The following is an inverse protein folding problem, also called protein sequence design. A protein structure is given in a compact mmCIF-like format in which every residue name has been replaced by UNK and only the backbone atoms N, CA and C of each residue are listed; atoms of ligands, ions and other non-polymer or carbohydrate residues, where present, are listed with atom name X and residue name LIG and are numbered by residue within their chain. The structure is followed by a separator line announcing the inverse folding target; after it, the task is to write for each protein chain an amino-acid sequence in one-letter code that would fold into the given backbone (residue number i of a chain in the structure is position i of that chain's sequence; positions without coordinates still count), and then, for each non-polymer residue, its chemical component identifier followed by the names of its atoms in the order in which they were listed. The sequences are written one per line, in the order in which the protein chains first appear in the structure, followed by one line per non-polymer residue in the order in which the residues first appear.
data_IF_980070312104
#
_entry.id   IF_980070312104
#
_cell.length_a   1.000
_cell.length_b   1.000
_cell.length_c   1.000
_cell.angle_alpha   90.00
_cell.angle_beta   90.00
_cell.angle_gamma   90.00
#
_symmetry.space_group_name_H-M   'P 1'
#
loop_
_entity.id
_entity.type
_entity.pdbx_description
1 polymer ?
#
# COMPACT_ATOMS: atom_id res chain seq x y z
N UNK A 1 -6.77 -24.89 27.33
CA UNK A 1 -6.15 -25.63 26.40
C UNK A 1 -7.54 -26.07 25.75
N UNK A 2 -8.42 -24.87 24.78
CA UNK A 2 -9.17 -24.89 24.37
C UNK A 2 -8.61 -25.69 22.66
N UNK A 3 -9.02 -27.01 22.37
CA UNK A 3 -9.02 -27.41 21.27
C UNK A 3 -9.78 -26.99 20.20
N UNK A 4 -9.33 -25.85 19.13
CA UNK A 4 -9.87 -25.58 18.14
C UNK A 4 -9.89 -26.75 17.38
N UNK A 5 -11.39 -26.96 16.99
CA UNK A 5 -11.75 -28.52 16.21
C UNK A 5 -11.81 -27.38 14.48
N UNK A 6 -10.83 -27.20 13.70
CA UNK A 6 -10.37 -27.28 12.40
C UNK A 6 -11.34 -28.42 11.67
N UNK A 7 -12.54 -27.52 10.86
CA UNK A 7 -13.07 -28.73 10.06
C UNK A 7 -12.51 -29.97 9.22
N UNK A 8 -12.67 -30.93 8.75
CA UNK A 8 -11.72 -31.73 8.31
C UNK A 8 -11.38 -31.37 7.29
N UNK A 9 -10.16 -31.35 6.72
CA UNK A 9 -9.44 -31.30 5.21
C UNK A 9 -10.12 -31.99 4.51
N UNK A 10 -11.39 -31.67 3.82
CA UNK A 10 -12.35 -32.77 2.44
C UNK A 10 -11.21 -33.02 1.78
N UNK A 11 -10.96 -34.24 1.36
CA UNK A 11 -10.25 -34.87 0.51
C UNK A 11 -10.71 -34.55 -1.04
N UNK A 12 -9.85 -33.63 -1.48
CA UNK A 12 -9.77 -32.98 -2.49
C UNK A 12 -9.15 -33.96 -3.56
N UNK A 13 -9.41 -34.88 -4.58
CA UNK A 13 -8.61 -34.94 -5.57
C UNK A 13 -7.98 -34.37 -6.30
N UNK A 14 -6.97 -34.77 -7.19
CA UNK A 14 -5.81 -33.96 -7.79
C UNK A 14 -6.21 -32.99 -9.17
N UNK A 15 -5.91 -31.98 -9.29
CA UNK A 15 -6.62 -30.99 -10.02
C UNK A 15 -6.79 -31.38 -11.74
N UNK A 16 -5.26 -31.88 -11.83
CA UNK A 16 -5.64 -33.14 -13.13
C UNK A 16 -6.75 -34.10 -13.55
N UNK A 17 -6.88 -35.00 -12.07
CA UNK A 17 -7.79 -35.88 -12.30
C UNK A 17 -9.71 -35.04 -12.03
N UNK A 18 -9.25 -34.22 -11.28
CA UNK A 18 -10.71 -33.37 -11.57
C UNK A 18 -10.80 -32.83 -12.55
N UNK A 19 -10.17 -32.23 -13.27
CA UNK A 19 -9.93 -32.02 -14.85
C UNK A 19 -10.88 -32.53 -15.98
N UNK A 20 -10.69 -33.94 -15.94
CA UNK A 20 -11.09 -35.29 -16.82
C UNK A 20 -12.52 -35.44 -16.71
N UNK A 21 -13.05 -34.79 -15.51
CA UNK A 21 -14.89 -34.97 -15.29
C UNK A 21 -15.58 -33.57 -15.48
N UNK A 22 -14.62 -32.17 -16.00
CA UNK A 22 -15.34 -31.40 -16.62
C UNK A 22 -15.79 -31.73 -18.21
N UNK A 23 -16.79 -31.33 -18.42
CA UNK A 23 -17.08 -31.38 -19.78
C UNK A 23 -16.11 -30.86 -20.74
N UNK A 24 -15.85 -31.13 -21.46
CA UNK A 24 -14.65 -30.26 -22.91
C UNK A 24 -15.06 -29.11 -23.21
N UNK A 25 -16.30 -28.92 -23.48
CA UNK A 25 -16.81 -27.87 -24.25
C UNK A 25 -16.82 -26.83 -22.77
N UNK A 26 -16.66 -27.13 -21.63
CA UNK A 26 -16.33 -25.71 -20.65
C UNK A 26 -14.73 -25.36 -20.47
N UNK A 27 -14.11 -26.34 -20.94
CA UNK A 27 -12.68 -26.20 -20.82
C UNK A 27 -11.44 -25.64 -21.96
N UNK A 28 -12.27 -26.06 -23.28
CA UNK A 28 -12.01 -25.32 -24.16
C UNK A 28 -11.19 -23.75 -24.25
N UNK A 29 -10.07 -23.65 -24.70
CA UNK A 29 -9.10 -22.90 -25.12
C UNK A 29 -8.49 -22.31 -26.23
N UNK A 30 -8.98 -22.51 -27.30
CA UNK A 30 -8.61 -22.20 -28.65
C UNK A 30 -9.20 -20.74 -29.01
N UNK A 31 -7.83 -20.08 -28.82
CA UNK A 31 -7.18 -18.86 -29.07
C UNK A 31 -7.56 -18.72 -30.68
N UNK A 32 -8.66 -18.56 -31.39
CA UNK A 32 -8.64 -18.63 -32.86
C UNK A 32 -8.11 -16.98 -32.78
N UNK A 33 -7.01 -16.90 -34.09
CA UNK A 33 -6.56 -15.14 -34.02
C UNK A 33 -7.54 -14.54 -34.49
N UNK A 34 -8.49 -13.92 -33.63
CA UNK A 34 -9.28 -12.90 -33.76
C UNK A 34 -10.17 -12.52 -32.43
N UNK A 35 -11.09 -11.99 -32.71
CA UNK A 35 -12.07 -11.90 -31.52
C UNK A 35 -12.71 -13.33 -31.52
N UNK A 36 -12.43 -13.33 -29.63
CA UNK A 36 -13.16 -14.70 -29.57
C UNK A 36 -14.73 -15.15 -29.51
N UNK A 37 -15.37 -15.88 -29.82
CA UNK A 37 -16.84 -16.13 -30.12
C UNK A 37 -17.12 -16.07 -28.53
N UNK A 38 -18.10 -14.94 -28.83
CA UNK A 38 -19.53 -14.67 -26.93
C UNK A 38 -19.39 -16.14 -26.27
N UNK A 39 -18.98 -17.28 -27.48
CA UNK A 39 -19.23 -18.66 -26.58
C UNK A 39 -18.32 -18.63 -25.51
N UNK A 40 -16.69 -18.19 -25.50
CA UNK A 40 -15.85 -18.48 -25.54
C UNK A 40 -14.88 -16.70 -24.27
N UNK A 41 -16.06 -16.31 -23.80
CA UNK A 41 -15.73 -15.58 -22.78
C UNK A 41 -15.68 -15.86 -21.43
N UNK A 42 -14.67 -14.67 -20.57
CA UNK A 42 -14.18 -15.18 -19.16
C UNK A 42 -15.55 -15.18 -18.39
N UNK A 43 -16.22 -14.56 -18.40
CA UNK A 43 -17.67 -14.33 -17.30
C UNK A 43 -18.79 -15.39 -18.03
N UNK A 44 -18.36 -15.74 -19.02
CA UNK A 44 -19.32 -16.78 -19.81
C UNK A 44 -19.09 -18.53 -19.14
N UNK A 45 -17.77 -18.36 -19.03
CA UNK A 45 -16.91 -19.78 -18.95
C UNK A 45 -17.07 -19.68 -17.02
N UNK A 46 -16.77 -18.75 -16.40
CA UNK A 46 -16.86 -18.99 -15.19
C UNK A 46 -18.10 -19.54 -14.41
N UNK A 47 -19.22 -18.37 -15.47
CA UNK A 47 -20.52 -18.95 -14.83
C UNK A 47 -20.77 -20.45 -15.60
N UNK A 48 -20.68 -21.22 -16.15
CA UNK A 48 -21.30 -22.51 -17.04
C UNK A 48 -20.39 -23.06 -15.39
N UNK A 49 -19.43 -22.89 -15.46
CA UNK A 49 -18.43 -24.05 -14.39
C UNK A 49 -19.14 -23.64 -13.01
N UNK A 50 -19.47 -22.37 -12.69
CA UNK A 50 -19.79 -22.52 -11.31
C UNK A 50 -21.42 -23.14 -11.45
N UNK A 51 -22.46 -22.98 -12.80
CA UNK A 51 -23.62 -23.25 -12.86
C UNK A 51 -23.49 -25.05 -12.44
N UNK A 52 -22.41 -25.83 -13.65
CA UNK A 52 -22.05 -27.25 -13.64
C UNK A 52 -21.82 -28.03 -12.16
N UNK A 53 -20.77 -26.95 -11.74
CA UNK A 53 -20.46 -27.58 -9.98
C UNK A 53 -21.67 -27.54 -9.07
N UNK A 54 -22.59 -26.24 -9.19
CA UNK A 54 -23.77 -26.14 -8.39
C UNK A 54 -24.34 -27.29 -7.77
N UNK A 55 -24.69 -28.29 -8.51
CA UNK A 55 -25.66 -29.24 -8.01
C UNK A 55 -24.83 -30.40 -7.43
N UNK A 56 -23.48 -29.94 -7.35
CA UNK A 56 -22.51 -31.75 -6.53
C UNK A 56 -21.43 -30.54 -5.65
N UNK A 57 -22.01 -31.12 -4.19
CA UNK A 57 -20.59 -30.65 -3.14
C UNK A 57 -19.30 -30.48 -3.62
N UNK A 58 -19.18 -31.65 -4.10
CA UNK A 58 -17.57 -32.36 -4.02
C UNK A 58 -17.30 -31.61 -5.50
N UNK A 59 -17.92 -31.21 -6.44
CA UNK A 59 -17.38 -30.51 -7.50
C UNK A 59 -17.18 -29.17 -7.28
N UNK A 60 -17.91 -28.01 -6.30
CA UNK A 60 -17.74 -27.13 -5.85
C UNK A 60 -16.44 -26.84 -5.03
N UNK A 61 -15.94 -28.17 -4.23
CA UNK A 61 -14.88 -27.98 -3.60
C UNK A 61 -13.40 -28.58 -4.36
N UNK A 62 -13.98 -29.41 -4.92
CA UNK A 62 -12.44 -29.60 -5.90
C UNK A 62 -12.65 -28.71 -7.31
N UNK A 63 -13.39 -27.73 -7.52
CA UNK A 63 -13.68 -26.83 -8.36
C UNK A 63 -12.58 -25.61 -8.14
N UNK A 64 -12.65 -25.06 -6.68
CA UNK A 64 -12.68 -24.32 -6.22
C UNK A 64 -13.62 -23.28 -6.06
N UNK A 65 -14.46 -23.22 -6.77
CA UNK A 65 -15.86 -22.13 -6.86
C UNK A 65 -16.98 -22.82 -6.68
N UNK A 66 -17.21 -21.59 -5.91
CA UNK A 66 -19.25 -21.85 -6.10
C UNK A 66 -20.27 -21.00 -5.67
N UNK A 67 -21.12 -21.06 -5.96
CA UNK A 67 -22.20 -19.19 -4.98
C UNK A 67 -22.36 -19.50 -3.73
N UNK A 68 -22.27 -18.53 -3.22
CA UNK A 68 -22.25 -18.24 -1.58
C UNK A 68 -23.64 -17.48 -1.61
N UNK A 69 -24.10 -16.58 -2.62
CA UNK A 69 -25.91 -16.17 -2.53
C UNK A 69 -25.76 -15.96 -4.05
N UNK A 70 -27.23 -15.97 -4.71
CA UNK A 70 -27.39 -15.49 -5.65
C UNK A 70 -26.79 -13.96 -6.79
N UNK A 71 -26.28 -13.73 -5.79
CA UNK A 71 -25.29 -12.16 -6.64
C UNK A 71 -23.68 -12.24 -6.20
N UNK A 72 -23.48 -13.49 -5.61
CA UNK A 72 -21.83 -13.35 -5.06
C UNK A 72 -21.19 -14.77 -4.89
N UNK A 73 -19.99 -14.92 -5.27
CA UNK A 73 -19.74 -16.26 -5.73
C UNK A 73 -18.09 -15.92 -4.69
N UNK A 74 -17.95 -17.21 -3.94
CA UNK A 74 -16.52 -17.38 -3.79
C UNK A 74 -15.46 -18.49 -4.28
N UNK A 75 -14.32 -17.92 -4.67
CA UNK A 75 -13.24 -18.72 -5.56
C UNK A 75 -12.22 -18.65 -4.46
N UNK A 76 -11.58 -20.21 -4.81
CA UNK A 76 -10.33 -20.61 -3.96
C UNK A 76 -9.14 -20.42 -5.35
N UNK A 77 -8.83 -19.15 -5.45
CA UNK A 77 -8.18 -18.69 -6.61
C UNK A 77 -6.95 -19.41 -7.09
N UNK A 78 -6.13 -20.46 -6.49
CA UNK A 78 -5.21 -21.22 -6.27
C UNK A 78 -5.32 -22.66 -6.82
N UNK A 79 -6.35 -22.71 -6.42
CA UNK A 79 -7.30 -24.41 -7.01
C UNK A 79 -8.03 -24.07 -8.23
N UNK A 80 -8.66 -22.92 -8.31
CA UNK A 80 -9.49 -22.47 -9.63
C UNK A 80 -8.44 -22.38 -10.38
N UNK A 81 -7.51 -21.50 -10.28
CA UNK A 81 -6.62 -21.69 -11.60
C UNK A 81 -5.28 -22.71 -11.78
N UNK A 82 -5.25 -23.88 -10.81
CA UNK A 82 -5.11 -25.16 -11.48
C UNK A 82 -6.21 -26.07 -12.22
N UNK A 83 -6.89 -26.04 -12.34
CA UNK A 83 -8.01 -26.64 -12.52
C UNK A 83 -8.40 -26.48 -14.21
N UNK A 84 -8.11 -24.99 -14.34
CA UNK A 84 -8.21 -24.22 -15.28
C UNK A 84 -6.91 -24.45 -16.20
N UNK A 85 -5.71 -24.32 -15.50
CA UNK A 85 -4.72 -24.44 -16.14
C UNK A 85 -4.26 -22.73 -16.74
N UNK A 86 -4.35 -21.79 -15.89
CA UNK A 86 -4.28 -20.84 -15.88
C UNK A 86 -2.91 -20.60 -14.81
N UNK A 87 -3.14 -19.38 -14.55
CA UNK A 87 -1.92 -18.27 -13.78
C UNK A 87 -3.44 -17.67 -12.90
N UNK A 88 -2.79 -17.53 -11.47
CA UNK A 88 -3.50 -17.55 -10.38
C UNK A 88 -3.63 -15.88 -10.89
N UNK A 89 -2.28 -14.70 -11.73
CA UNK A 89 -2.41 -13.51 -11.63
C UNK A 89 -3.22 -13.34 -13.14
N UNK A 90 -3.81 -14.71 -14.31
CA UNK A 90 -4.24 -14.44 -15.09
C UNK A 90 -5.98 -13.77 -14.79
N UNK A 91 -5.91 -15.09 -14.11
CA UNK A 91 -7.55 -15.05 -13.36
C UNK A 91 -7.67 -13.49 -12.41
N UNK A 92 -6.51 -12.97 -11.73
CA UNK A 92 -6.66 -12.01 -11.13
C UNK A 92 -7.15 -10.54 -12.48
N UNK A 93 -6.59 -10.55 -13.73
CA UNK A 93 -6.67 -9.69 -14.66
C UNK A 93 -7.78 -9.88 -14.66
N UNK A 94 -8.30 -11.13 -15.35
CA UNK A 94 -9.57 -11.05 -15.98
C UNK A 94 -10.82 -10.78 -14.88
N UNK A 95 -10.87 -11.35 -13.79
CA UNK A 95 -12.04 -10.83 -12.94
C UNK A 95 -11.72 -9.17 -12.93
N UNK A 96 -10.65 -8.45 -13.07
CA UNK A 96 -10.49 -6.85 -12.98
C UNK A 96 -11.11 -6.26 -14.76
N UNK A 97 -10.22 -7.24 -15.18
CA UNK A 97 -10.84 -6.51 -16.79
C UNK A 97 -12.43 -6.58 -16.84
N UNK A 98 -12.99 -7.77 -15.98
CA UNK A 98 -15.04 -7.94 -15.92
C UNK A 98 -15.30 -7.12 -15.07
N UNK A 99 -14.55 -6.38 -14.41
CA UNK A 99 -14.88 -5.49 -13.02
C UNK A 99 -15.85 -6.45 -12.20
N UNK A 100 -15.73 -7.27 -11.96
CA UNK A 100 -15.30 -8.30 -10.82
C UNK A 100 -15.18 -7.10 -9.08
N UNK A 101 -15.52 -6.95 -8.53
CA UNK A 101 -15.53 -6.73 -7.28
C UNK A 101 -15.48 -7.51 -5.95
N UNK A 102 -14.64 -7.54 -5.61
CA UNK A 102 -14.57 -8.35 -4.59
C UNK A 102 -15.08 -7.74 -3.02
N UNK A 103 -16.32 -8.46 -2.87
CA UNK A 103 -17.35 -8.49 -1.92
C UNK A 103 -17.10 -8.40 -0.51
N UNK A 104 -15.94 -9.40 -0.09
CA UNK A 104 -15.63 -9.85 1.85
C UNK A 104 -13.90 -9.81 1.37
N UNK A 105 -13.06 -9.15 3.08
CA UNK A 105 -12.13 -9.88 3.10
C UNK A 105 -12.35 -11.29 2.96
N UNK A 106 -10.65 -12.13 2.56
CA UNK A 106 -10.59 -13.50 2.12
C UNK A 106 -10.40 -13.93 3.93
N UNK A 107 -11.52 -15.48 3.44
CA UNK A 107 -11.65 -16.04 4.48
C UNK A 107 -11.04 -17.24 4.36
N UNK A 108 -9.98 -18.13 5.25
CA UNK A 108 -9.21 -19.30 4.72
C UNK A 108 -8.67 -18.96 3.35
N UNK A 109 -8.73 -19.92 2.23
CA UNK A 109 -8.47 -20.14 0.91
C UNK A 109 -9.31 -19.11 -0.09
N UNK A 110 -10.80 -18.72 0.09
CA UNK A 110 -11.48 -18.40 -0.61
C UNK A 110 -11.59 -17.11 -0.50
N UNK A 111 -11.70 -16.39 -1.60
CA UNK A 111 -12.07 -15.13 -2.29
C UNK A 111 -13.44 -14.99 -2.86
N UNK A 112 -14.02 -13.71 -2.32
CA UNK A 112 -16.19 -13.66 -2.40
C UNK A 112 -15.89 -12.29 -3.30
N UNK A 113 -16.58 -12.31 -4.67
CA UNK A 113 -16.62 -11.67 -6.11
C UNK A 113 -18.44 -11.29 -6.22
N UNK A 114 -18.43 -10.00 -6.44
CA UNK A 114 -19.87 -10.37 -7.46
C UNK A 114 -19.60 -8.86 -8.31
N UNK A 115 -20.76 -8.89 -9.11
CA UNK A 115 -20.74 -7.90 -10.38
C UNK A 115 -21.62 -7.81 -10.69
N UNK A 116 -22.18 -6.55 -11.45
CA UNK A 116 -23.61 -6.52 -11.94
C UNK A 116 -23.83 -6.89 -13.31
N UNK A 117 -24.92 -7.36 -12.85
CA UNK A 117 -25.34 -8.62 -14.15
C UNK A 117 -24.62 -10.17 -13.70
N UNK A 118 -23.70 -10.12 -13.19
CA UNK A 118 -23.53 -11.66 -12.61
C UNK A 118 -23.64 -12.27 -11.73
N UNK A 119 -25.08 -13.01 -12.35
CA UNK A 119 -25.56 -14.00 -10.72
C UNK A 119 -26.12 -15.51 -11.01
N UNK A 120 -26.12 -16.00 -10.08
CA UNK A 120 -27.05 -17.60 -10.67
C UNK A 120 -27.77 -18.00 -11.93
N UNK A 121 -28.67 -16.84 -11.95
CA UNK A 121 -29.48 -16.65 -13.52
C UNK A 121 -29.40 -15.53 -14.28
N UNK A 122 -27.93 -15.60 -14.31
CA UNK A 122 -27.74 -14.33 -15.63
C UNK A 122 -28.03 -15.24 -16.75
N UNK A 123 -28.73 -14.45 -18.00
CA UNK A 123 -28.73 -15.12 -19.49
C UNK A 123 -27.96 -14.67 -20.11
N UNK A 124 -27.68 -15.37 -21.41
CA UNK A 124 -26.73 -15.16 -22.53
C UNK A 124 -25.82 -13.95 -22.53
N UNK A 125 -27.34 -13.35 -23.00
CA UNK A 125 -26.89 -11.93 -23.04
C UNK A 125 -26.15 -10.94 -22.00
N UNK A 126 -26.30 -11.27 -20.63
CA UNK A 126 -25.65 -10.71 -19.21
C UNK A 126 -24.25 -11.20 -19.36
N UNK A 127 -23.55 -11.95 -19.65
CA UNK A 127 -22.61 -12.88 -19.54
C UNK A 127 -21.52 -12.01 -21.04
N UNK A 128 -22.12 -11.67 -22.13
CA UNK A 128 -22.17 -10.90 -23.33
C UNK A 128 -21.98 -9.75 -22.82
N UNK A 129 -22.73 -9.08 -22.37
CA UNK A 129 -22.47 -7.46 -22.09
C UNK A 129 -21.32 -7.77 -20.97
N UNK A 130 -21.17 -8.39 -19.51
CA UNK A 130 -20.01 -8.49 -18.59
C UNK A 130 -18.06 -8.92 -20.09
N UNK A 131 -18.79 -9.62 -20.71
CA UNK A 131 -17.10 -10.17 -21.65
C UNK A 131 -17.22 -9.23 -22.45
N UNK A 132 -17.72 -8.43 -22.53
CA UNK A 132 -18.02 -6.67 -24.02
C UNK A 132 -17.75 -5.55 -23.03
N UNK A 133 -17.73 -5.98 -21.76
CA UNK A 133 -17.39 -4.51 -21.10
C UNK A 133 -15.67 -4.22 -21.10
N UNK A 134 -15.11 -5.35 -21.64
CA UNK A 134 -13.58 -5.03 -22.03
C UNK A 134 -13.88 -3.66 -22.71
N UNK A 135 -12.73 -3.24 -21.16
CA UNK A 135 -13.00 -1.44 -22.01
C UNK A 135 -12.62 -1.02 -23.22
N UNK A 136 -13.53 -0.12 -23.75
CA UNK A 136 -13.12 0.80 -24.71
C UNK A 136 -12.08 1.01 -25.15
N UNK A 137 -10.97 1.44 -23.95
CA UNK A 137 -9.73 0.92 -24.18
C UNK A 137 -9.14 0.01 -25.21
N UNK A 138 -9.42 -0.96 -25.42
CA UNK A 138 -8.60 -2.43 -25.75
C UNK A 138 -8.48 -1.93 -27.45
N UNK A 139 -9.36 -1.01 -27.67
CA UNK A 139 -8.84 -0.07 -29.40
C UNK A 139 -7.70 0.24 -29.68
N UNK A 140 -7.12 0.64 -28.63
CA UNK A 140 -5.83 1.61 -28.80
C UNK A 140 -4.88 0.57 -28.13
N UNK A 141 -3.64 -0.15 -28.49
CA UNK A 141 -2.58 -0.45 -27.41
C UNK A 141 -2.55 0.46 -26.33
N UNK A 142 -3.75 -0.10 -25.28
CA UNK A 142 -3.37 1.23 -23.75
C UNK A 142 -2.21 0.59 -23.36
N UNK A 143 -0.95 1.59 -23.51
CA UNK A 143 0.11 1.26 -22.27
C UNK A 143 -0.75 1.70 -20.91
N UNK A 144 -0.60 1.19 -20.53
CA UNK A 144 -1.41 1.41 -18.87
C UNK A 144 -1.10 2.54 -18.72
N UNK A 145 -1.91 3.59 -18.17
CA UNK A 145 -1.82 4.90 -18.09
C UNK A 145 -0.12 4.82 -17.22
N UNK A 146 -0.61 4.14 -15.86
CA UNK A 146 0.71 3.71 -14.95
C UNK A 146 1.96 3.34 -16.05
N UNK A 147 2.11 2.53 -16.87
CA UNK A 147 3.42 2.75 -17.65
C UNK A 147 3.83 3.50 -18.13
N UNK A 148 3.10 4.87 -18.48
CA UNK A 148 3.79 5.89 -19.15
C UNK A 148 4.94 6.42 -17.79
N UNK A 149 4.41 6.54 -16.84
CA UNK A 149 4.94 7.06 -15.15
C UNK A 149 6.07 5.89 -14.81
N UNK A 150 6.14 5.04 -15.24
CA UNK A 150 7.02 3.79 -14.72
C UNK A 150 8.53 4.18 -15.17
N UNK A 151 8.66 4.77 -16.00
CA UNK A 151 10.19 5.54 -16.84
C UNK A 151 10.50 6.66 -15.78
N UNK A 152 9.52 7.34 -15.39
CA UNK A 152 9.91 8.58 -14.96
C UNK A 152 10.09 8.54 -13.67
N UNK A 153 10.10 7.35 -12.79
CA UNK A 153 10.64 6.64 -10.99
C UNK A 153 10.91 5.58 -11.23
N UNK A 154 11.95 5.81 -12.48
CA UNK A 154 13.09 4.96 -12.35
C UNK A 154 14.89 5.22 -11.23
N UNK A 155 14.71 6.53 -10.87
CA UNK A 155 15.18 7.54 -9.96
C UNK A 155 14.86 7.06 -8.17
N UNK A 156 13.01 7.11 -8.33
CA UNK A 156 12.40 6.87 -6.92
C UNK A 156 12.85 5.03 -6.59
N UNK A 157 14.17 5.09 -6.15
CA UNK A 157 14.14 3.65 -4.90
C UNK A 157 13.67 3.48 -3.58
N UNK A 158 13.20 2.97 -2.83
CA UNK A 158 13.00 2.69 -1.58
C UNK A 158 14.08 1.19 -1.09
N UNK A 159 14.25 1.48 0.10
CA UNK A 159 15.13 0.45 1.01
C UNK A 159 14.02 -0.28 1.89
N UNK A 160 13.91 -2.01 1.84
CA UNK A 160 15.36 -2.38 1.07
C UNK A 160 14.53 -2.48 -0.47
N UNK A 161 15.41 -2.82 -1.04
CA UNK A 161 15.76 -2.51 -2.78
C UNK A 161 15.07 -4.45 -3.34
N UNK A 162 13.88 -4.14 -2.84
CA UNK A 162 13.22 -5.37 -3.69
C UNK A 162 12.20 -4.89 -4.71
N UNK A 163 12.59 -5.66 -5.62
CA UNK A 163 12.29 -4.90 -6.97
C UNK A 163 10.36 -5.26 -7.34
N UNK A 164 10.10 -6.48 -6.29
CA UNK A 164 8.45 -6.56 -6.33
C UNK A 164 8.11 -5.33 -5.10
N UNK A 165 8.51 -5.10 -4.68
CA UNK A 165 7.91 -4.21 -3.30
C UNK A 165 8.19 -2.88 -4.07
N UNK A 166 9.63 -2.32 -4.62
CA UNK A 166 9.32 -1.16 -5.31
C UNK A 166 8.86 -0.59 -6.31
N UNK A 167 8.07 -1.59 -7.45
CA UNK A 167 7.35 -1.78 -8.63
C UNK A 167 5.45 -1.52 -7.63
N UNK A 168 5.28 -2.03 -6.88
CA UNK A 168 4.28 -2.33 -5.69
C UNK A 168 4.03 -0.97 -5.27
N UNK A 169 4.77 -0.39 -4.86
CA UNK A 169 5.28 1.07 -4.41
C UNK A 169 4.81 2.19 -5.49
N UNK A 170 5.22 1.91 -6.54
CA UNK A 170 5.68 3.02 -7.71
C UNK A 170 3.82 3.23 -8.24
N UNK A 171 3.40 1.91 -8.01
CA UNK A 171 1.78 1.91 -8.41
C UNK A 171 0.77 2.11 -7.50
N UNK A 172 1.23 2.49 -6.32
CA UNK A 172 0.10 2.74 -5.49
C UNK A 172 0.38 3.87 -5.09
N UNK A 173 1.65 4.38 -5.12
CA UNK A 173 2.02 6.05 -5.65
C UNK A 173 1.55 6.72 -6.81
N UNK A 174 1.38 6.06 -7.93
CA UNK A 174 0.42 6.54 -9.29
C UNK A 174 -0.93 6.75 -8.74
N UNK A 175 -1.46 5.59 -8.16
CA UNK A 175 -2.63 5.87 -8.08
C UNK A 175 -3.31 6.97 -7.40
N UNK A 176 -2.29 7.12 -5.78
CA UNK A 176 -2.74 8.10 -5.28
C UNK A 176 -2.10 9.73 -5.89
N UNK A 177 -1.57 9.54 -6.98
CA UNK A 177 -0.92 10.44 -7.94
C UNK A 177 -2.38 11.42 -8.44
N UNK A 178 -3.01 9.99 -9.34
CA UNK A 178 -4.42 10.46 -10.20
C UNK A 178 -5.60 10.16 -9.29
N UNK A 179 -5.51 10.21 -8.10
CA UNK A 179 -6.48 10.50 -7.29
C UNK A 179 -6.51 12.01 -6.86
N UNK A 180 -5.19 12.02 -6.36
CA UNK A 180 -5.23 13.65 -6.40
C UNK A 180 -5.61 14.99 -7.39
N UNK A 181 -4.33 14.32 -8.75
CA UNK A 181 -4.26 15.71 -9.62
C UNK A 181 -5.08 15.18 -10.38
N UNK A 182 -6.42 16.13 -10.75
CA UNK A 182 -7.44 16.00 -11.82
C UNK A 182 -6.62 15.56 -13.28
N UNK A 183 -7.26 14.55 -13.88
CA UNK A 183 -6.77 13.88 -15.23
C UNK A 183 -5.43 12.95 -15.26
N UNK A 184 -5.88 11.95 -15.91
CA UNK A 184 -4.97 11.04 -15.86
C UNK A 184 -3.63 11.55 -16.81
N UNK A 185 -2.39 10.47 -16.72
CA UNK A 185 -1.55 11.25 -17.61
C UNK A 185 -0.80 12.66 -17.45
N UNK A 186 -0.94 13.22 -16.19
CA UNK A 186 -0.32 14.73 -15.87
C UNK A 186 0.92 14.05 -15.02
N UNK A 187 2.24 14.60 -15.67
CA UNK A 187 3.39 14.59 -14.88
C UNK A 187 3.91 15.73 -14.13
N UNK A 188 3.51 17.03 -14.01
CA UNK A 188 3.70 17.90 -13.47
C UNK A 188 2.42 18.65 -13.06
N UNK A 189 2.13 18.83 -11.89
CA UNK A 189 0.95 20.28 -11.80
C UNK A 189 1.51 20.86 -10.77
N UNK A 190 0.60 22.18 -10.81
CA UNK A 190 0.14 22.86 -10.50
C UNK A 190 0.74 22.95 -8.85
N UNK A 191 1.94 23.65 -8.34
CA UNK A 191 2.26 23.17 -6.79
C UNK A 191 0.89 23.10 -5.78
N UNK A 192 0.53 24.80 -5.68
CA UNK A 192 -0.60 25.72 -5.03
C UNK A 192 -1.81 24.39 -5.26
N UNK A 193 -1.96 24.28 -6.35
CA UNK A 193 -3.03 23.43 -6.54
C UNK A 193 -3.10 21.84 -6.13
N UNK A 194 -2.36 21.60 -6.19
CA UNK A 194 -1.45 19.80 -5.71
C UNK A 194 -1.57 20.31 -3.87
N UNK A 195 -0.61 21.15 -3.09
CA UNK A 195 -1.07 20.95 -2.16
C UNK A 195 -2.37 21.33 -1.27
N UNK A 196 -3.25 21.73 -2.22
CA UNK A 196 -4.72 21.92 -1.48
C UNK A 196 -5.12 20.76 -1.91
N UNK A 197 -5.40 20.49 -2.89
CA UNK A 197 -5.57 18.72 -3.25
C UNK A 197 -5.67 17.40 -2.37
N UNK A 198 -3.70 17.51 -2.18
CA UNK A 198 -3.42 16.65 -1.33
C UNK A 198 -3.73 16.93 -0.05
N UNK A 199 -3.82 17.87 0.69
CA UNK A 199 -4.32 18.38 2.09
C UNK A 199 -5.88 18.03 2.37
N UNK A 200 -6.88 18.34 0.63
CA UNK A 200 -8.00 17.59 1.17
C UNK A 200 -8.20 16.17 1.24
N UNK A 201 -7.34 15.26 0.45
CA UNK A 201 -6.97 13.82 0.40
C UNK A 201 -6.80 13.22 1.88
N UNK A 202 -5.07 13.64 2.12
CA UNK A 202 -5.02 13.18 3.39
C UNK A 202 -5.66 13.47 4.76
N UNK A 203 -6.40 14.83 4.90
CA UNK A 203 -7.22 14.54 6.04
C UNK A 203 -8.74 13.95 5.72
N UNK A 204 -9.01 13.97 4.45
CA UNK A 204 -9.99 13.02 4.44
C UNK A 204 -9.80 11.33 5.03
N UNK A 205 -8.71 11.32 4.52
CA UNK A 205 -8.08 9.88 5.02
C UNK A 205 -7.60 9.48 6.48
N UNK A 206 -7.23 10.81 7.15
CA UNK A 206 -7.15 10.41 8.24
C UNK A 206 -8.15 10.66 9.15
N UNK A 207 -9.30 11.46 8.99
CA UNK A 207 -10.53 11.35 9.44
C UNK A 207 -11.58 10.06 9.50
N UNK A 208 -11.34 9.25 8.38
CA UNK A 208 -11.73 7.83 8.21
C UNK A 208 -10.95 7.18 9.30
N UNK A 209 -9.53 7.02 9.18
CA UNK A 209 -8.98 6.29 9.97
C UNK A 209 -8.95 6.57 11.35
N UNK A 210 -9.29 7.41 11.58
CA UNK A 210 -9.63 8.17 13.77
C UNK A 210 -10.71 7.84 14.24
N UNK A 211 -12.03 6.91 12.73
CA UNK A 211 -13.27 6.84 13.77
C UNK A 211 -12.90 5.15 14.03
N UNK A 212 -11.62 4.70 13.98
CA UNK A 212 -11.81 3.32 14.22
C UNK A 212 -12.41 2.57 12.56
N UNK A 213 -12.39 2.71 11.99
CA UNK A 213 -12.44 1.49 10.51
C UNK A 213 -11.68 1.00 10.00
N UNK A 214 -10.48 1.79 9.95
CA UNK A 214 -8.90 0.99 9.97
C UNK A 214 -7.40 1.53 10.95
N UNK A 215 -8.07 1.98 11.59
CA UNK A 215 -6.52 2.55 12.84
C UNK A 215 -5.91 1.52 13.28
N UNK A 216 -4.66 1.49 12.44
CA UNK A 216 -3.72 0.07 13.15
C UNK A 216 -2.36 1.32 14.07
N UNK A 217 -2.46 1.76 14.11
CA UNK A 217 -1.57 3.27 14.49
C UNK A 217 -1.45 3.80 15.93
N UNK A 218 -0.73 3.25 16.85
CA UNK A 218 -0.85 4.32 18.18
C UNK A 218 0.25 4.82 18.78
N UNK A 219 0.60 5.85 18.48
CA UNK A 219 1.42 6.44 19.12
C UNK A 219 1.46 6.71 20.72
N UNK A 220 0.72 6.99 21.76
CA UNK A 220 0.48 7.18 22.76
C UNK A 220 0.34 8.54 23.51
N UNK A 221 1.91 9.01 22.74
CA UNK A 221 3.00 10.36 23.26
C UNK A 221 2.21 11.48 22.47
N UNK A 222 2.44 10.96 21.04
CA UNK A 222 2.27 11.95 19.85
C UNK A 222 1.40 11.89 19.22
N UNK A 223 -0.20 11.49 19.94
CA UNK A 223 -0.95 11.44 19.01
C UNK A 223 -1.62 12.86 18.04
N UNK A 224 -1.88 13.08 17.04
CA UNK A 224 -2.01 14.49 16.34
C UNK A 224 -3.41 15.12 16.65
N UNK A 225 -4.36 13.97 16.88
CA UNK A 225 -5.81 14.55 17.37
C UNK A 225 -5.94 15.21 18.73
N UNK A 226 -5.36 14.98 19.70
CA UNK A 226 -5.01 15.59 20.67
C UNK A 226 -4.01 17.30 20.72
N UNK A 227 -2.93 16.53 20.19
CA UNK A 227 -2.22 18.19 19.58
C UNK A 227 -3.13 19.11 18.90
N UNK A 228 -4.21 18.79 17.84
CA UNK A 228 -4.63 19.80 17.31
C UNK A 228 -5.91 20.22 18.36
N UNK A 229 -6.17 19.15 19.19
CA UNK A 229 -7.71 19.70 20.21
C UNK A 229 -6.84 20.78 21.28
N UNK A 230 -5.90 20.21 21.60
CA UNK A 230 -5.04 21.13 23.05
C UNK A 230 -4.69 22.45 22.62
N UNK A 231 -4.15 22.66 21.03
CA UNK A 231 -3.69 23.85 20.78
C UNK A 231 -4.50 24.60 20.01
N UNK A 232 -6.11 24.03 19.69
CA UNK A 232 -7.33 24.41 19.59
C UNK A 232 -6.70 24.82 18.19
N UNK A 233 -6.40 23.86 16.96
CA UNK A 233 -6.02 24.69 15.81
C UNK A 233 -6.81 23.64 14.86
N UNK A 234 -6.93 23.92 13.65
CA UNK A 234 -7.99 23.59 12.43
C UNK A 234 -6.87 22.14 11.86
N UNK A 235 -7.57 21.16 11.45
CA UNK A 235 -6.76 19.80 10.83
C UNK A 235 -6.61 20.59 9.40
N UNK A 236 -6.80 21.11 8.94
CA UNK A 236 -6.92 21.88 7.49
C UNK A 236 -5.67 22.33 7.06
N UNK A 237 -5.89 23.58 7.91
CA UNK A 237 -4.78 24.68 7.61
C UNK A 237 -3.29 24.02 8.37
N UNK A 238 -3.54 23.20 9.36
CA UNK A 238 -2.46 22.49 10.35
C UNK A 238 -1.99 21.60 9.00
N UNK A 239 -2.57 20.72 8.20
CA UNK A 239 -2.24 19.76 7.44
C UNK A 239 -1.39 19.96 6.41
N UNK A 240 -1.83 21.55 5.58
CA UNK A 240 -1.07 22.61 4.54
C UNK A 240 -0.15 22.58 5.03
N UNK A 241 0.29 23.23 6.15
CA UNK A 241 1.95 24.29 6.70
C UNK A 241 2.53 22.54 6.38
N UNK A 242 1.85 21.65 7.22
CA UNK A 242 3.33 20.40 7.67
C UNK A 242 3.43 20.17 6.00
N UNK A 243 2.38 19.25 4.94
CA UNK A 243 2.66 19.09 3.53
C UNK A 243 3.77 20.13 3.13
N UNK A 244 3.33 21.37 2.86
CA UNK A 244 4.44 22.84 2.28
C UNK A 244 5.70 22.81 3.22
N UNK A 245 5.97 22.22 4.20
CA UNK A 245 6.93 22.15 5.24
C UNK A 245 8.07 21.01 4.07
N UNK A 246 7.19 19.71 4.56
CA UNK A 246 7.98 18.40 4.00
C UNK A 246 7.95 17.93 2.97
N UNK A 247 7.60 18.57 2.09
CA UNK A 247 7.53 18.67 0.33
C UNK A 247 8.77 19.01 -0.39
N UNK A 248 9.38 17.99 -0.68
CA UNK A 248 10.38 18.73 -1.66
C UNK A 248 10.15 18.88 -2.90
N UNK A 249 10.33 20.08 -4.20
CA UNK A 249 10.17 20.16 -5.10
C UNK A 249 11.09 21.61 -5.46
N UNK A 250 11.69 21.07 -6.22
CA UNK A 250 12.58 21.78 -7.51
C UNK A 250 12.04 22.99 -8.38
N UNK A 251 11.59 22.96 -8.72
CA UNK A 251 10.58 24.38 -9.35
C UNK A 251 9.47 24.91 -7.96
N UNK A 252 9.27 26.19 -8.14
CA UNK A 252 8.56 27.02 -7.18
C UNK A 252 7.05 27.09 -7.70
N UNK A 253 6.64 26.48 -8.69
CA UNK A 253 5.29 26.49 -9.45
C UNK A 253 4.59 25.25 -9.35
N UNK A 254 5.63 24.08 -9.36
CA UNK A 254 4.56 22.80 -10.17
C UNK A 254 5.65 21.93 -9.03
N UNK A 255 5.01 20.74 -9.14
CA UNK A 255 5.56 19.70 -8.48
C UNK A 255 5.31 18.25 -9.65
N UNK A 256 6.32 17.52 -9.59
CA UNK A 256 6.26 16.19 -10.33
C UNK A 256 5.79 14.81 -9.96
N UNK A 257 5.44 14.31 -10.60
CA UNK A 257 5.15 12.64 -9.94
C UNK A 257 6.38 11.98 -9.03
N UNK A 258 7.83 12.10 -9.95
CA UNK A 258 9.05 11.42 -8.92
C UNK A 258 9.04 12.06 -7.58
N UNK A 259 8.67 13.50 -7.91
CA UNK A 259 8.73 14.65 -5.91
C UNK A 259 7.68 14.05 -5.39
N UNK A 260 6.37 13.54 -6.09
CA UNK A 260 5.63 12.97 -4.96
C UNK A 260 5.54 11.68 -4.41
N UNK A 261 5.98 11.19 -5.73
CA UNK A 261 6.68 9.40 -4.93
C UNK A 261 7.50 9.35 -3.99
N UNK A 262 8.59 10.41 -4.30
CA UNK A 262 9.84 10.56 -3.15
C UNK A 262 8.72 11.15 -1.81
N UNK A 263 8.02 12.09 -1.79
CA UNK A 263 7.29 12.24 -0.38
C UNK A 263 6.88 11.07 0.23
N UNK A 264 6.07 10.80 -0.76
CA UNK A 264 5.32 9.13 -0.31
C UNK A 264 5.77 8.46 0.22
N UNK A 265 7.16 7.62 -0.56
CA UNK A 265 8.20 6.70 0.26
C UNK A 265 8.30 7.03 1.29
N UNK A 266 8.40 8.78 2.24
CA UNK A 266 9.16 8.85 3.59
C UNK A 266 7.57 9.12 4.52
N UNK A 267 6.19 8.73 3.81
CA UNK A 267 5.51 9.25 5.12
C UNK A 267 4.32 8.83 4.79
N UNK A 268 4.22 7.83 3.58
CA UNK A 268 2.98 7.02 3.17
C UNK A 268 3.12 5.50 4.26
N UNK A 269 1.46 4.64 4.59
CA UNK A 269 0.36 5.48 3.75
C UNK A 269 -0.15 6.33 3.73
N UNK A 270 -1.36 6.96 2.92
CA UNK A 270 -2.02 8.03 3.05
C UNK A 270 -2.43 8.42 3.99
N UNK A 271 -3.27 7.20 5.07
CA UNK A 271 -4.44 7.18 5.93
C UNK A 271 -3.45 7.60 7.24
N UNK A 272 -2.19 7.48 7.32
CA UNK A 272 -0.84 7.55 8.70
C UNK A 272 -0.02 9.05 8.01
N UNK A 273 -0.22 9.26 6.87
CA UNK A 273 0.80 10.46 6.33
C UNK A 273 0.89 11.31 7.49
N UNK A 274 -0.32 12.07 7.85
CA UNK A 274 -0.59 13.30 8.48
C UNK A 274 0.03 13.03 9.99
N UNK A 275 -0.04 11.61 10.56
CA UNK A 275 0.34 11.23 11.97
C UNK A 275 1.55 11.17 11.84
N UNK A 276 1.97 10.61 10.97
CA UNK A 276 3.73 10.39 10.65
C UNK A 276 4.53 11.59 10.67
N UNK A 277 3.88 12.95 9.48
CA UNK A 277 4.53 13.92 9.71
C UNK A 277 4.75 14.70 10.97
N UNK A 278 3.84 14.81 11.41
CA UNK A 278 3.68 15.40 13.21
C UNK A 278 4.36 14.82 13.83
N UNK A 279 4.74 13.64 13.98
CA UNK A 279 5.50 12.28 15.09
C UNK A 279 6.76 13.15 14.27
N UNK A 280 7.65 12.99 13.45
CA UNK A 280 8.97 13.52 12.91
C UNK A 280 9.10 15.07 13.19
N UNK A 281 8.12 15.76 13.14
CA UNK A 281 8.54 17.26 13.61
C UNK A 281 8.13 17.22 14.62
N UNK A 282 7.14 17.24 15.98
CA UNK A 282 7.39 16.68 17.24
C UNK A 282 8.66 16.52 18.03
N UNK A 283 9.33 14.93 17.54
CA UNK A 283 10.85 14.20 17.53
C UNK A 283 11.86 15.26 17.13
N UNK A 284 11.82 16.08 16.18
CA UNK A 284 12.65 17.27 15.77
C UNK A 284 12.75 18.12 16.66
N UNK A 285 11.69 19.14 16.98
CA UNK A 285 11.52 19.60 18.50
C UNK A 285 12.12 19.55 19.21
N UNK A 286 11.86 18.25 20.21
CA UNK A 286 11.90 17.66 21.32
C UNK A 286 13.76 17.49 21.17
N UNK A 287 14.26 17.29 20.09
CA UNK A 287 16.05 17.01 19.73
C UNK A 287 16.48 17.84 18.72
N UNK A 288 16.22 19.12 19.56
CA UNK A 288 16.78 20.67 19.23
C UNK A 288 16.83 21.37 17.51
N UNK A 289 15.69 20.72 16.87
CA UNK A 289 15.15 20.96 16.04
C UNK A 289 16.31 20.51 14.83
N UNK A 290 16.73 19.11 14.58
CA UNK A 290 17.29 18.14 14.25
C UNK A 290 17.26 17.80 12.47
N UNK A 291 16.00 17.66 12.41
CA UNK A 291 15.44 17.76 10.73
C UNK A 291 15.14 18.75 10.44
N UNK A 292 15.91 18.52 8.82
CA UNK A 292 15.76 19.52 8.02
C UNK A 292 14.98 18.42 6.75
N UNK A 293 13.84 19.12 5.76
CA UNK A 293 13.69 18.79 4.50
C UNK A 293 13.90 18.95 3.12
N UNK A 294 15.38 18.35 3.44
CA UNK A 294 16.43 19.35 2.31
C UNK A 294 17.30 17.82 2.24
N UNK A 295 17.71 17.50 0.80
CA UNK A 295 18.17 15.83 0.65
C UNK A 295 19.73 16.16 1.09
N UNK A 296 19.86 15.18 1.96
CA UNK A 296 21.53 15.33 2.29
C UNK A 296 22.34 16.92 2.77
N UNK A 297 21.57 17.44 2.81
CA UNK A 297 22.48 18.84 3.53
C UNK A 297 22.77 19.06 4.84
N UNK A 298 23.57 19.22 4.96
CA UNK A 298 23.89 18.47 7.20
C UNK A 298 24.61 19.94 7.63
N UNK A 299 24.03 20.54 8.66
CA UNK A 299 24.31 21.37 9.50
C UNK A 299 25.49 21.32 10.54
N UNK A 300 26.50 21.19 10.42
CA UNK A 300 27.99 20.71 11.01
C UNK A 300 27.80 21.56 12.80
N UNK A 301 27.20 23.04 12.34
CA UNK A 301 27.00 23.77 14.22
C UNK A 301 26.13 22.84 14.97
N UNK A 302 25.40 21.80 14.30
CA UNK A 302 24.65 21.45 15.12
C UNK A 302 25.13 20.30 15.67
N UNK A 303 24.85 19.75 17.36
CA UNK A 303 25.18 18.15 17.60
C UNK A 303 24.96 17.52 16.72
N UNK A 304 23.21 17.23 15.87
CA UNK A 304 22.65 16.40 16.05
C UNK A 304 21.67 17.15 14.68
N UNK A 305 22.20 16.91 13.06
CA UNK A 305 20.89 17.28 12.19
C UNK A 305 20.70 16.37 11.18
N UNK A 306 19.76 16.23 10.87
CA UNK A 306 19.16 15.21 9.98
C UNK A 306 18.17 15.51 8.30
N UNK A 307 18.43 14.94 7.74
CA UNK A 307 17.90 15.26 6.52
C UNK A 307 17.22 14.11 5.87
N UNK A 308 17.24 14.18 4.63
CA UNK A 308 16.69 13.14 3.45
C UNK A 308 17.61 12.48 2.50
N UNK A 309 17.67 10.95 2.92
CA UNK A 309 18.84 10.57 1.41
C UNK A 309 18.26 10.77 -0.11
N UNK A 310 19.45 11.17 -0.77
CA UNK A 310 19.27 11.21 -1.90
C UNK A 310 19.29 9.86 -2.48
N UNK A 311 19.74 8.52 -2.02
CA UNK A 311 19.89 7.31 -2.41
C UNK A 311 18.56 6.72 -2.51
N UNK A 312 17.90 6.68 -1.08
CA UNK A 312 16.52 5.48 -0.91
C UNK A 312 15.62 6.98 -0.90
N UNK A 313 14.76 7.04 -0.75
CA UNK A 313 13.42 8.24 -1.17
C UNK A 313 12.81 7.57 0.34
N UNK A 314 12.74 6.40 0.50
CA UNK A 314 12.19 6.35 2.30
C UNK A 314 12.92 6.10 3.21
N UNK A 315 14.13 6.81 3.03
CA UNK A 315 15.16 6.78 4.14
C UNK A 315 15.86 8.45 4.64
N UNK A 316 16.28 8.62 5.83
CA UNK A 316 16.76 9.47 6.84
C UNK A 316 17.47 9.29 7.45
N UNK A 317 18.43 10.53 7.22
CA UNK A 317 19.70 10.27 7.37
C UNK A 317 20.34 11.25 8.98
N UNK A 318 20.34 10.63 9.97
CA UNK A 318 20.76 11.20 11.09
C UNK A 318 21.96 11.63 11.21
N UNK A 319 22.60 12.72 11.24
CA UNK A 319 23.79 12.66 11.67
C UNK A 319 24.38 13.54 13.16
N UNK A 320 25.58 12.94 13.99
CA UNK A 320 25.95 13.70 14.99
C UNK A 320 27.14 14.21 14.80
N UNK A 321 27.55 15.16 15.71
CA UNK A 321 29.06 15.67 15.91
C UNK A 321 29.83 14.80 15.58
N UNK A 322 29.64 13.71 16.39
CA UNK A 322 30.89 12.79 16.48
C UNK A 322 30.87 11.81 15.47
N UNK A 323 30.56 12.60 14.30
CA UNK A 323 31.04 11.45 12.70
C UNK A 323 29.84 10.09 12.37
N UNK A 324 29.00 9.82 13.90
CA UNK A 324 28.27 8.86 13.62
C UNK A 324 26.99 9.33 12.58
N UNK A 325 26.85 8.22 11.71
CA UNK A 325 25.68 8.32 10.78
C UNK A 325 24.87 7.47 11.48
N UNK A 326 23.49 7.96 11.06
CA UNK A 326 22.33 6.54 11.32
C UNK A 326 21.01 6.53 9.71
N UNK A 327 21.07 5.65 9.09
CA UNK A 327 20.28 5.88 8.23
C UNK A 327 18.73 4.95 9.01
N UNK A 328 17.76 5.50 8.88
CA UNK A 328 15.83 5.48 9.54
C UNK A 328 15.38 4.97 8.40
N UNK A 329 14.27 4.03 8.30
CA UNK A 329 13.61 4.20 6.55
C UNK A 329 12.22 4.14 6.93
N UNK A 330 11.39 4.59 6.30
CA UNK A 330 9.86 4.46 6.53
C UNK A 330 9.17 3.12 5.88
N UNK A 331 8.65 2.66 6.71
CA UNK A 331 7.67 1.49 5.49
C UNK A 331 6.55 2.29 4.82
N UNK A 332 6.61 2.62 3.79
CA UNK A 332 5.06 3.08 2.98
C UNK A 332 3.71 2.36 3.09
N UNK A 333 3.92 0.85 3.33
CA UNK A 333 3.02 -0.26 2.95
C UNK A 333 2.71 -0.09 4.71
N UNK A 334 3.17 0.03 5.33
CA UNK A 334 3.07 -0.06 7.06
C UNK A 334 1.55 -0.24 7.48
N UNK A 335 1.21 -1.40 7.69
CA UNK A 335 -0.06 -1.92 8.16
C UNK A 335 0.02 -2.98 9.55
N UNK A 336 0.35 -2.79 10.63
CA UNK A 336 0.38 -3.80 11.76
C UNK A 336 1.13 -3.11 12.88
N UNK A 337 1.26 -4.25 13.81
CA UNK A 337 1.89 -3.67 15.22
C UNK A 337 3.06 -4.02 15.17
N UNK A 338 3.65 -4.08 14.11
CA UNK A 338 5.26 -4.25 14.44
C UNK A 338 5.93 -2.63 13.72
N UNK A 339 7.30 -1.96 13.54
CA UNK A 339 7.54 -0.21 13.57
C UNK A 339 7.36 0.17 12.39
N UNK A 340 6.75 0.91 11.91
CA UNK A 340 6.80 2.07 10.89
C UNK A 340 8.08 1.92 10.47
N UNK A 341 8.85 2.30 10.80
CA UNK A 341 10.29 2.62 11.22
C UNK A 341 11.65 1.52 11.38
N UNK A 342 12.45 1.14 10.10
CA UNK A 342 13.62 0.62 10.61
C UNK A 342 14.95 1.18 10.22
N UNK A 343 16.08 0.54 10.49
CA UNK A 343 17.08 1.23 10.50
C UNK A 343 17.74 -0.60 9.79
N UNK A 344 19.27 -0.03 8.97
CA UNK A 344 20.51 -1.11 8.85
C UNK A 344 20.19 -2.24 8.99
N UNK A 345 19.89 -2.65 10.36
CA UNK A 345 20.46 -3.93 11.18
C UNK A 345 18.66 -4.43 11.39
N UNK A 346 17.64 -4.17 10.64
CA UNK A 346 16.56 -4.82 10.69
C UNK A 346 15.73 -4.25 11.93
N UNK A 347 15.99 -3.28 12.53
CA UNK A 347 15.33 -3.21 13.69
C UNK A 347 14.04 -2.00 13.89
N UNK A 348 13.32 -2.66 13.96
CA UNK A 348 11.95 -1.98 14.02
C UNK A 348 11.44 -1.08 15.26
N UNK A 349 11.28 0.33 14.59
CA UNK A 349 10.64 1.33 15.58
C UNK A 349 9.29 1.53 15.49
N UNK A 350 8.63 1.58 16.34
CA UNK A 350 7.01 2.21 16.56
C UNK A 350 7.25 3.57 16.27
N UNK A 351 8.28 4.32 16.70
CA UNK A 351 7.81 6.17 16.73
C UNK A 351 8.95 6.61 16.21
N UNK A 352 9.55 7.79 15.78
CA UNK A 352 11.20 8.23 16.08
C UNK A 352 11.22 8.99 17.55
N UNK A 353 10.48 9.06 18.59
CA UNK A 353 11.44 8.94 19.64
C UNK A 353 12.09 7.37 19.98
N UNK A 354 11.18 6.26 19.68
CA UNK A 354 12.51 5.41 19.77
C UNK A 354 13.46 5.26 19.10
N UNK A 355 13.38 5.46 17.95
CA UNK A 355 14.87 5.44 17.44
C UNK A 355 15.81 6.76 18.47
N UNK A 356 15.71 7.96 18.63
CA UNK A 356 16.51 8.48 19.51
C UNK A 356 16.80 7.93 20.98
N UNK A 357 15.70 7.49 21.45
CA UNK A 357 16.09 6.56 22.74
C UNK A 357 17.04 5.37 22.27
N UNK A 358 16.67 4.77 21.33
CA UNK A 358 18.06 3.56 21.18
C UNK A 358 19.49 4.35 20.85
N UNK A 359 19.56 5.43 19.86
CA UNK A 359 20.46 6.00 19.78
C UNK A 359 21.26 6.90 21.20
N UNK A 360 20.31 6.93 22.25
CA UNK A 360 21.13 7.72 23.47
C UNK A 360 21.98 6.82 23.76
N UNK A 361 21.06 5.65 24.42
CA UNK A 361 21.56 3.94 24.81
C UNK A 361 22.71 3.99 24.24
N UNK A 362 23.04 3.90 22.48
CA UNK A 362 23.92 3.31 22.16
C UNK A 362 25.53 4.17 22.36
N UNK A 363 25.32 5.27 22.89
CA UNK A 363 26.53 6.92 23.54
C UNK A 363 26.95 6.21 24.52
N UNK A 364 26.07 5.55 25.52
CA UNK A 364 26.40 5.05 26.85
C UNK A 364 27.40 3.56 26.87
N UNK A 365 27.22 2.77 26.04
CA UNK A 365 28.14 1.85 25.21
C UNK A 365 29.78 2.18 24.95
N UNK A 366 29.61 3.36 23.79
CA UNK A 366 30.83 4.08 23.65
C UNK A 366 31.91 4.85 24.70
N UNK A 367 31.09 5.41 25.51
CA UNK A 367 31.64 6.12 26.58
C UNK A 367 32.12 5.36 27.68
N UNK A 368 31.49 4.46 28.06
CA UNK A 368 31.88 3.48 29.03
C UNK A 368 33.56 2.65 28.43
N UNK A 369 34.04 3.70 28.19
CA UNK A 369 35.50 3.15 28.47
C UNK A 369 36.04 3.84 29.98
N UNK A 370 36.30 2.88 30.87
CA UNK A 370 36.59 3.22 32.21
C UNK A 370 37.23 4.82 32.14
N UNK A 371 38.00 5.83 31.65
CA UNK A 371 38.67 6.73 31.90
C UNK A 371 37.93 8.18 32.47
N UNK A 372 37.36 8.19 31.57
CA UNK A 372 36.15 9.49 32.14
C UNK A 372 34.79 9.59 32.16
N UNK A 373 34.19 9.75 33.39
CA UNK A 373 32.83 9.71 33.76
C UNK A 373 33.21 10.87 34.62
N UNK A 374 32.80 12.04 34.12
CA UNK A 374 32.44 13.19 34.99
C UNK A 374 30.78 13.63 34.77
N UNK A 375 30.22 12.80 35.64
CA UNK A 375 28.74 12.54 35.69
C UNK A 375 28.13 14.12 35.67
N UNK A 376 27.83 14.72 34.78
CA UNK A 376 26.22 15.89 35.16
C UNK A 376 25.59 15.76 34.30
N UNK A 377 24.23 15.29 34.94
CA UNK A 377 22.89 16.26 34.27
C UNK A 377 22.21 16.12 33.15
N UNK A 378 21.84 15.29 33.04
CA UNK A 378 20.56 15.97 32.31
C UNK A 378 18.77 15.81 32.91
N UNK A 379 18.79 17.39 33.27
CA UNK A 379 16.97 17.52 34.08
C UNK A 379 16.15 17.96 33.01
N UNK A 380 15.37 17.00 32.80
CA UNK A 380 14.10 16.98 31.98
C UNK A 380 13.16 17.63 32.82
N UNK A 381 13.10 19.20 32.46
CA UNK A 381 12.07 20.00 33.12
C UNK A 381 12.30 21.39 32.11
N UNK A 382 10.87 21.56 31.10
CA UNK A 382 10.65 22.89 30.70
C UNK A 382 10.18 22.17 28.96
N UNK A 383 9.03 21.57 28.74
CA UNK A 383 8.05 22.26 27.30
C UNK A 383 7.34 22.32 27.78
N UNK A 384 6.69 24.01 27.55
CA UNK A 384 5.53 24.60 27.25
C UNK A 384 5.31 25.08 25.91
#
# INVERSE_FOLDING_TARGET
MTVRNDPPQELRISADEFRTQIPPELLDNQRTKGKAPVSQGFAYRLWHLLKWASNDPMRMNNLGARWTSPNEFALDKSRYAEVIKSQPNTINFKLRSCKFNQSQPRTSTYTFWKCEGFTAQSTENDLIAIDNKRDSSEASPQFTDEALHIPLLETVRIYPPIPENNNRFKNEAIFLWEEIVPNHCIWAYSLTQFIEAATMKFCASYSKSSSGETFTYDAQQTQFSQYLKNYNLDLHDTARKMLTYVLTHKNTYCITIPEFCTFFARFGPDDSVLEKIHQLLCCSKAYNDWFKPVEQTFDLHKPITGCYSNTFANCFIIKRSQGITFHVYNQPFFQGPVGFLFDESDKNFNTWHAVFEMMSCQQIQYQANPADMDISVFNYQNIV
#
